data_IF_700039069383
#
_entry.id   IF_700039069383
#
_cell.length_a   1.000
_cell.length_b   1.000
_cell.length_c   1.000
_cell.angle_alpha   90.00
_cell.angle_beta   90.00
_cell.angle_gamma   90.00
#
_symmetry.space_group_name_H-M   'P 1'
#
loop_
_entity.id
_entity.type
_entity.pdbx_description
1 polymer ?
#
# COMPACT_ATOMS: atom_id res chain seq x y z
N UNK A 1 29.95 7.16 -13.18
CA UNK A 1 28.68 7.24 -12.52
C UNK A 1 27.82 5.46 -12.56
N UNK A 2 28.18 5.00 -11.33
CA UNK A 2 27.91 3.80 -11.46
C UNK A 2 26.28 3.48 -11.51
N UNK A 3 26.31 2.49 -12.89
CA UNK A 3 24.37 2.75 -12.91
C UNK A 3 23.90 1.96 -11.79
N UNK A 4 22.75 2.85 -11.40
CA UNK A 4 21.98 2.23 -10.22
C UNK A 4 21.55 1.12 -10.60
N UNK A 5 21.71 -0.15 -9.67
CA UNK A 5 21.19 -1.16 -9.63
C UNK A 5 19.46 -1.29 -9.73
N UNK A 6 18.89 -1.84 -11.05
CA UNK A 6 17.53 -1.65 -11.36
C UNK A 6 16.97 -2.50 -10.00
N UNK A 7 17.61 -3.42 -9.69
CA UNK A 7 16.89 -4.45 -8.66
C UNK A 7 16.95 -3.92 -7.28
N UNK A 8 17.68 -2.76 -6.56
CA UNK A 8 17.71 -2.06 -5.37
C UNK A 8 15.73 -0.86 -6.10
N UNK A 9 15.83 0.00 -6.60
CA UNK A 9 14.90 0.43 -6.69
C UNK A 9 13.25 -0.69 -6.92
N UNK A 10 13.29 -1.21 -7.01
CA UNK A 10 12.29 -2.68 -7.38
C UNK A 10 12.08 -3.04 -6.37
N UNK A 11 13.14 -3.10 -5.27
CA UNK A 11 12.45 -3.65 -3.92
C UNK A 11 12.03 -2.63 -2.95
N UNK A 12 13.12 -1.43 -3.34
CA UNK A 12 12.48 -0.56 -2.82
C UNK A 12 10.84 0.08 -3.51
N UNK A 13 10.58 0.08 -3.85
CA UNK A 13 9.01 0.39 -4.42
C UNK A 13 8.14 -0.84 -3.84
N UNK A 14 8.14 -1.92 -4.00
CA UNK A 14 7.52 -2.99 -3.15
C UNK A 14 7.69 -2.93 -1.63
N UNK A 15 8.42 -2.59 -1.05
CA UNK A 15 8.50 -2.51 -0.04
C UNK A 15 7.48 -1.07 0.56
N UNK A 16 8.25 0.10 -0.53
CA UNK A 16 7.18 1.26 0.03
C UNK A 16 5.73 0.98 -0.35
N UNK A 17 5.22 0.41 -1.18
CA UNK A 17 3.71 -0.21 -1.26
C UNK A 17 3.20 -0.82 -0.40
N UNK A 18 3.90 -2.16 0.39
CA UNK A 18 3.51 -2.73 1.65
C UNK A 18 3.32 -1.83 3.04
N UNK A 19 3.92 -0.71 2.85
CA UNK A 19 4.12 0.19 4.04
C UNK A 19 3.16 1.52 3.86
N UNK A 20 3.36 1.66 2.72
CA UNK A 20 1.99 2.05 2.58
C UNK A 20 0.45 2.01 2.23
N UNK A 21 -0.17 0.82 2.09
CA UNK A 21 -1.17 0.06 2.68
C UNK A 21 -1.05 -0.29 3.52
N UNK A 22 -0.08 -0.52 4.36
CA UNK A 22 -0.38 -1.04 6.27
C UNK A 22 -0.81 0.64 6.60
N UNK A 23 -0.23 1.52 6.43
CA UNK A 23 -0.69 3.14 6.69
C UNK A 23 -2.08 3.28 6.42
N UNK A 24 -2.41 2.69 5.24
CA UNK A 24 -3.94 3.11 4.89
C UNK A 24 -4.89 1.88 5.53
N UNK A 25 -4.37 0.74 5.96
CA UNK A 25 -5.22 0.13 7.14
C UNK A 25 -5.07 0.40 8.25
N UNK A 26 -4.29 0.99 9.25
CA UNK A 26 -4.18 1.57 10.09
C UNK A 26 -4.81 2.98 10.47
N UNK A 27 -4.85 3.37 9.46
CA UNK A 27 -5.44 4.76 9.39
C UNK A 27 -7.13 5.01 8.77
N UNK A 28 -7.16 3.40 8.37
CA UNK A 28 -8.82 3.22 8.39
C UNK A 28 -9.97 3.55 9.39
N UNK A 29 -8.66 1.53 10.02
CA UNK A 29 -9.19 1.88 12.20
C UNK A 29 -9.49 2.86 12.53
N UNK A 30 -8.20 3.89 12.63
CA UNK A 30 -8.57 5.37 13.38
C UNK A 30 -9.58 5.72 12.85
N UNK A 31 -10.10 5.58 11.91
CA UNK A 31 -10.95 6.57 11.23
C UNK A 31 -12.59 5.77 12.29
N UNK A 32 -12.44 4.68 11.71
CA UNK A 32 -13.95 3.38 12.22
C UNK A 32 -13.86 3.65 13.96
N UNK A 33 -12.30 3.95 14.82
CA UNK A 33 -13.12 3.89 16.15
C UNK A 33 -12.83 5.17 16.30
N UNK A 34 -12.93 6.34 15.49
CA UNK A 34 -12.96 7.61 15.77
C UNK A 34 -12.29 8.68 16.61
N UNK A 35 -10.98 8.30 16.91
CA UNK A 35 -10.23 8.43 17.70
C UNK A 35 -9.79 9.59 17.03
N UNK A 36 -9.02 9.94 15.89
CA UNK A 36 -8.27 10.69 15.25
C UNK A 36 -9.57 11.93 14.67
N UNK A 37 -10.57 11.07 13.91
CA UNK A 37 -11.59 11.61 12.76
C UNK A 37 -12.80 12.10 13.25
N UNK A 38 -13.59 12.18 14.70
CA UNK A 38 -14.91 11.74 15.01
C UNK A 38 -15.89 12.56 13.82
N UNK A 39 -15.68 13.14 12.94
CA UNK A 39 -16.88 13.41 12.22
C UNK A 39 -16.89 12.86 10.88
N UNK A 40 -15.85 12.21 10.28
CA UNK A 40 -15.62 11.27 9.58
C UNK A 40 -16.85 9.97 9.59
N UNK A 41 -17.70 9.59 8.63
CA UNK A 41 -18.13 8.81 8.75
C UNK A 41 -17.66 6.80 8.54
N UNK A 42 -17.96 6.01 9.38
CA UNK A 42 -17.35 5.00 9.53
C UNK A 42 -17.21 4.18 7.98
N UNK A 43 -18.16 4.28 7.12
CA UNK A 43 -18.06 4.11 5.58
C UNK A 43 -16.73 4.35 4.69
N UNK A 44 -15.81 5.67 5.36
CA UNK A 44 -14.90 5.90 4.59
C UNK A 44 -14.18 5.11 5.37
N UNK A 45 -14.00 4.78 6.89
CA UNK A 45 -12.83 3.88 7.57
C UNK A 45 -12.90 2.50 6.74
N UNK A 46 -13.82 2.03 6.29
CA UNK A 46 -14.06 0.68 5.65
C UNK A 46 -13.69 0.46 4.12
N UNK A 47 -13.82 1.63 3.47
CA UNK A 47 -13.45 2.01 2.07
C UNK A 47 -11.22 2.05 2.10
N UNK A 48 -11.01 3.04 2.96
CA UNK A 48 -9.39 3.16 3.49
C UNK A 48 -8.74 2.13 3.92
N UNK A 49 -9.81 0.95 4.69
CA UNK A 49 -9.23 -0.44 4.73
C UNK A 49 -8.69 -1.42 3.65
N UNK A 50 -10.09 -1.26 3.30
CA UNK A 50 -10.29 -2.21 1.71
C UNK A 50 -9.26 -1.79 1.04
N UNK A 51 -9.12 -0.38 0.57
CA UNK A 51 -8.02 -0.08 -0.45
C UNK A 51 -7.05 -0.63 0.43
N UNK A 52 -6.35 -0.47 1.16
CA UNK A 52 -5.25 -0.28 2.30
C UNK A 52 -4.53 -2.15 2.16
N UNK A 53 -5.70 -2.84 2.27
CA UNK A 53 -5.74 -3.95 1.97
C UNK A 53 -5.14 -4.96 0.39
N UNK A 54 -6.10 -3.96 -0.46
CA UNK A 54 -5.55 -4.21 -1.71
C UNK A 54 -4.45 -3.22 -2.09
N UNK A 55 -3.89 -2.22 -1.39
CA UNK A 55 -2.44 -1.82 -1.50
C UNK A 55 -1.75 -2.86 -1.44
N UNK A 56 -1.70 -3.53 0.29
CA UNK A 56 -1.01 -4.21 0.11
C UNK A 56 -0.38 -5.96 -0.27
N UNK A 57 -1.86 -6.50 -0.80
CA UNK A 57 -1.97 -7.30 -1.01
C UNK A 57 -1.54 -7.91 -2.93
N UNK A 58 -2.17 -6.79 -3.29
CA UNK A 58 -3.05 -6.72 -5.07
C UNK A 58 -1.63 -6.28 -5.71
N UNK A 59 -1.19 -4.88 -4.94
CA UNK A 59 -0.18 -3.67 -5.81
C UNK A 59 0.86 -4.62 -6.20
N UNK A 60 1.81 -4.88 -5.11
CA UNK A 60 2.77 -5.75 -5.22
C UNK A 60 3.44 -6.50 -5.84
N UNK A 61 1.56 -7.71 -6.02
CA UNK A 61 1.85 -8.98 -6.73
C UNK A 61 2.02 -8.53 -8.13
N UNK A 62 0.75 -6.99 -8.93
CA UNK A 62 0.73 -6.89 -10.19
C UNK A 62 2.25 -6.14 -10.50
N UNK A 63 2.97 -5.56 -9.54
CA UNK A 63 4.29 -4.50 -9.95
C UNK A 63 5.42 -6.04 -10.14
N UNK A 64 5.13 -6.68 -9.49
CA UNK A 64 6.45 -8.53 -9.16
C UNK A 64 5.95 -9.09 -10.83
N UNK A 65 4.48 -9.14 -11.26
CA UNK A 65 3.92 -9.61 -12.22
C UNK A 65 4.82 -9.09 -14.01
N UNK A 66 4.59 -7.14 -13.66
CA UNK A 66 5.07 -6.59 -14.52
C UNK A 66 6.61 -6.23 -14.81
N UNK A 67 7.65 -6.41 -13.96
CA UNK A 67 8.89 -6.81 -13.51
C UNK A 67 9.22 -7.97 -13.89
N UNK A 68 8.62 -8.90 -14.05
CA UNK A 68 8.84 -10.12 -14.80
C UNK A 68 8.54 -9.94 -16.25
N UNK A 69 9.56 -9.46 -16.52
CA UNK A 69 9.81 -9.88 -18.23
C UNK A 69 9.93 -10.98 -18.50
N UNK A 70 9.06 -11.21 -19.66
CA UNK A 70 9.04 -12.72 -20.53
C UNK A 70 10.73 -12.88 -20.91
N UNK A 71 10.38 -13.99 -21.34
CA UNK A 71 11.59 -14.85 -21.87
C UNK A 71 11.56 -14.36 -23.63
#
# INVERSE_FOLDING_TARGET
>A
MTARDPAIARFAAINFMRISGVVFVIGGILVVTNRVMPSLPDWVGYLLIANGLLDVFVVPLVMARKWRTPR
#
